data_IF_607111569699
#
_entry.id   IF_607111569699
#
_cell.length_a   1.000
_cell.length_b   1.000
_cell.length_c   1.000
_cell.angle_alpha   90.00
_cell.angle_beta   90.00
_cell.angle_gamma   90.00
#
_symmetry.space_group_name_H-M   'P 1'
#
loop_
_entity.id
_entity.type
_entity.pdbx_description
1 polymer ?
#
# COMPACT_ATOMS: atom_id res chain seq x y z
N UNK A 1 35.10 33.34 4.26
CA UNK A 1 34.45 31.88 3.63
C UNK A 1 34.92 30.91 4.07
N UNK A 2 33.30 30.67 5.11
CA UNK A 2 33.93 29.68 5.83
C UNK A 2 32.73 28.06 5.10
N UNK A 3 33.05 27.18 6.07
CA UNK A 3 32.95 25.86 4.75
C UNK A 3 31.51 25.23 5.93
N UNK A 4 30.14 25.54 4.85
CA UNK A 4 28.95 25.12 4.94
C UNK A 4 28.77 23.58 5.35
N UNK A 5 28.44 23.50 6.45
CA UNK A 5 27.92 21.69 6.79
C UNK A 5 26.22 21.67 6.53
N UNK A 6 26.36 20.55 5.38
CA UNK A 6 25.22 20.30 4.70
C UNK A 6 24.85 18.90 5.03
N UNK A 7 23.95 18.18 5.42
CA UNK A 7 23.41 17.30 5.65
C UNK A 7 22.95 16.39 4.83
N UNK A 8 23.46 16.30 4.01
CA UNK A 8 23.17 15.53 2.70
C UNK A 8 22.92 14.04 2.27
N UNK A 9 21.79 13.30 1.97
CA UNK A 9 21.68 12.13 2.14
C UNK A 9 22.57 11.11 0.94
N UNK A 10 23.70 10.33 1.05
CA UNK A 10 24.51 9.78 0.39
C UNK A 10 23.38 8.60 -0.10
N UNK A 11 23.83 8.34 -1.76
CA UNK A 11 23.70 7.32 -2.21
C UNK A 11 23.44 6.38 -2.26
N UNK A 12 22.33 5.24 -1.82
CA UNK A 12 22.60 3.57 -1.90
C UNK A 12 23.01 2.89 -3.11
N UNK A 13 23.69 2.23 -2.25
CA UNK A 13 24.34 0.92 -3.08
C UNK A 13 23.26 -0.01 -3.97
N UNK A 14 23.42 -0.47 -4.89
CA UNK A 14 22.77 -1.45 -6.11
C UNK A 14 22.71 -2.64 -5.08
N UNK A 15 20.81 -3.01 -5.56
CA UNK A 15 20.40 -4.35 -5.45
C UNK A 15 19.66 -4.57 -6.52
N UNK A 16 20.05 -5.80 -7.30
CA UNK A 16 19.68 -6.14 -8.27
C UNK A 16 18.66 -6.28 -9.11
N UNK A 17 16.94 -5.73 -8.24
CA UNK A 17 15.97 -5.73 -8.56
C UNK A 17 15.24 -4.27 -8.34
N UNK A 18 15.63 -3.52 -9.04
CA UNK A 18 15.01 -2.32 -9.71
C UNK A 18 13.69 -1.39 -8.74
N UNK A 19 13.35 -1.76 -7.80
CA UNK A 19 12.59 -0.71 -6.64
C UNK A 19 12.94 -0.73 -5.06
N UNK A 20 13.54 0.72 -5.30
CA UNK A 20 14.18 0.64 -3.97
C UNK A 20 12.92 1.71 -3.15
N UNK A 21 13.15 1.12 -1.70
CA UNK A 21 12.24 1.95 -1.07
C UNK A 21 13.17 2.50 0.19
N UNK A 22 12.71 3.40 0.59
CA UNK A 22 13.91 4.48 1.43
C UNK A 22 12.86 5.23 2.29
N UNK A 23 13.11 4.57 3.56
CA UNK A 23 12.72 5.27 4.83
C UNK A 23 13.38 5.90 5.54
N UNK A 24 12.59 7.13 5.93
CA UNK A 24 14.03 8.19 6.78
C UNK A 24 13.26 7.96 8.56
N UNK A 25 14.41 7.30 9.44
CA UNK A 25 14.20 6.51 11.36
C UNK A 25 15.29 7.65 12.01
N UNK A 26 14.46 8.16 12.89
CA UNK A 26 15.56 8.80 13.62
C UNK A 26 15.90 7.88 15.51
N UNK A 27 15.28 7.05 15.21
CA UNK A 27 14.67 6.29 17.25
C UNK A 27 15.61 5.50 17.41
N UNK A 28 16.78 5.13 16.31
CA UNK A 28 17.84 4.68 16.91
C UNK A 28 19.42 5.35 16.67
N UNK A 29 19.18 6.25 18.11
CA UNK A 29 20.14 7.36 18.59
C UNK A 29 21.22 6.63 19.59
N UNK A 30 22.91 6.62 18.64
CA UNK A 30 23.45 6.59 20.18
C UNK A 30 23.74 8.02 20.81
N UNK A 31 24.01 7.75 22.12
CA UNK A 31 24.77 8.32 23.30
C UNK A 31 24.86 9.72 23.02
N UNK A 32 25.00 10.55 21.88
CA UNK A 32 25.38 12.10 22.02
C UNK A 32 24.09 12.99 21.82
N UNK A 33 24.61 14.37 22.67
CA UNK A 33 23.59 15.42 22.21
C UNK A 33 23.63 15.96 21.30
N UNK A 34 23.92 15.54 19.96
CA UNK A 34 23.78 15.81 18.93
C UNK A 34 23.17 14.89 17.90
N UNK A 35 21.89 15.09 17.42
CA UNK A 35 21.54 14.15 16.78
C UNK A 35 21.85 13.57 15.21
N UNK A 36 21.99 12.43 15.09
CA UNK A 36 22.19 12.08 13.71
C UNK A 36 20.64 11.11 12.99
N UNK A 37 20.63 10.90 11.79
CA UNK A 37 19.70 10.43 11.30
C UNK A 37 20.06 9.03 10.37
N UNK A 38 19.52 7.93 10.14
CA UNK A 38 19.74 6.79 9.84
C UNK A 38 19.52 6.80 9.08
N UNK A 39 19.14 6.51 7.61
CA UNK A 39 18.70 5.81 6.24
C UNK A 39 18.44 3.86 7.06
N UNK A 40 16.96 3.59 6.85
CA UNK A 40 17.13 2.20 7.18
C UNK A 40 17.39 1.46 6.73
N UNK A 41 18.11 1.42 5.20
CA UNK A 41 19.02 0.26 4.47
C UNK A 41 20.86 1.03 3.55
N UNK A 42 21.10 0.49 4.36
CA UNK A 42 22.69 0.23 4.58
C UNK A 42 23.53 2.12 4.24
N UNK A 43 22.87 3.23 4.87
CA UNK A 43 23.27 4.24 4.83
C UNK A 43 24.41 4.66 5.73
N UNK A 44 25.37 5.23 5.74
CA UNK A 44 26.11 5.99 7.01
C UNK A 44 25.17 6.89 7.70
N UNK A 45 25.62 6.91 8.63
CA UNK A 45 24.91 7.87 9.77
C UNK A 45 25.03 8.92 9.50
N UNK A 46 24.16 10.48 9.16
CA UNK A 46 24.18 11.83 8.30
C UNK A 46 24.64 12.44 9.87
N UNK A 47 25.99 13.02 10.38
CA UNK A 47 26.07 14.13 10.88
C UNK A 47 26.90 15.34 10.65
N UNK A 48 26.73 16.52 10.70
CA UNK A 48 27.11 17.81 10.61
C UNK A 48 26.88 18.62 11.68
N UNK A 49 28.30 18.71 12.52
CA UNK A 49 28.49 19.83 13.41
C UNK A 49 28.63 21.11 12.64
N UNK A 50 27.84 22.21 13.85
CA UNK A 50 28.45 23.34 13.65
C UNK A 50 27.81 24.37 12.99
N UNK A 51 26.31 24.51 12.96
CA UNK A 51 25.40 25.21 11.89
C UNK A 51 23.83 25.03 12.49
N UNK A 52 23.21 26.12 12.71
CA UNK A 52 21.98 25.76 12.99
C UNK A 52 21.71 24.93 11.88
N UNK A 53 20.16 24.29 13.18
CA UNK A 53 19.70 22.89 12.88
C UNK A 53 18.98 23.11 11.35
N UNK A 54 19.04 22.88 10.34
CA UNK A 54 18.82 22.58 8.75
C UNK A 54 18.83 20.92 8.54
N UNK A 55 17.45 20.61 8.35
CA UNK A 55 17.31 19.38 7.73
C UNK A 55 17.16 19.13 6.13
N UNK A 56 18.02 18.97 5.42
CA UNK A 56 17.75 19.07 3.71
C UNK A 56 18.14 17.25 3.77
N UNK A 57 16.65 17.05 3.21
CA UNK A 57 16.40 15.66 2.49
C UNK A 57 15.71 15.74 0.99
N UNK A 58 16.36 16.27 0.72
CA UNK A 58 15.62 17.03 -0.93
C UNK A 58 16.35 15.83 -1.79
N UNK A 59 15.46 15.73 -3.06
CA UNK A 59 15.95 14.88 -4.32
C UNK A 59 16.62 13.22 -3.91
N UNK A 60 15.86 12.89 -2.67
CA UNK A 60 15.78 11.45 -2.58
C UNK A 60 14.24 10.40 -3.08
N UNK A 61 15.20 9.04 -2.73
CA UNK A 61 13.77 8.14 -2.78
C UNK A 61 12.64 8.11 -1.31
N UNK A 62 12.35 9.09 -0.81
CA UNK A 62 12.03 8.88 0.74
C UNK A 62 9.78 8.71 0.06
N UNK A 63 9.98 7.13 0.41
CA UNK A 63 8.43 7.26 0.11
C UNK A 63 7.81 7.08 1.71
N UNK A 64 7.95 7.17 2.51
CA UNK A 64 7.33 6.89 4.07
C UNK A 64 7.67 7.82 5.04
N UNK A 65 7.07 8.02 5.84
CA UNK A 65 7.76 9.14 7.45
C UNK A 65 6.73 8.24 8.58
N UNK A 66 7.66 8.17 9.52
CA UNK A 66 7.27 7.72 10.88
C UNK A 66 6.65 8.81 11.70
N UNK A 67 5.63 9.36 12.48
CA UNK A 67 4.77 9.73 13.44
C UNK A 67 6.07 10.41 14.15
N UNK A 68 6.95 9.82 14.11
CA UNK A 68 7.80 9.89 15.76
C UNK A 68 9.14 10.29 14.98
N UNK A 69 9.31 10.96 13.56
CA UNK A 69 10.74 10.73 13.04
C UNK A 69 11.31 12.01 13.76
N UNK A 70 10.50 13.25 13.70
CA UNK A 70 10.40 14.52 13.94
C UNK A 70 10.66 14.44 15.78
N UNK A 71 10.34 14.02 16.62
CA UNK A 71 9.61 13.75 17.63
C UNK A 71 11.01 14.61 18.57
N UNK A 72 11.55 14.95 18.63
CA UNK A 72 12.75 15.45 19.16
C UNK A 72 13.55 16.14 18.86
N UNK A 73 13.44 17.04 17.43
CA UNK A 73 13.73 18.49 16.49
C UNK A 73 12.91 19.42 16.97
N UNK A 74 13.06 19.84 17.92
CA UNK A 74 12.34 21.01 18.26
C UNK A 74 12.79 22.04 17.57
N UNK A 75 14.40 22.13 17.51
CA UNK A 75 15.19 24.04 16.99
C UNK A 75 15.38 23.71 15.68
N UNK A 76 14.73 22.87 15.02
CA UNK A 76 14.44 22.56 13.44
C UNK A 76 14.14 23.71 12.59
N UNK A 77 14.89 24.89 12.07
CA UNK A 77 14.54 26.07 11.52
C UNK A 77 13.75 25.52 9.80
N UNK A 78 14.90 24.46 9.21
CA UNK A 78 14.06 24.67 8.11
C UNK A 78 14.05 22.85 8.16
N UNK A 79 13.23 22.30 7.29
CA UNK A 79 12.95 20.55 6.97
C UNK A 79 12.59 20.93 5.32
N UNK A 80 13.40 20.39 4.65
CA UNK A 80 13.27 20.03 3.03
C UNK A 80 12.67 18.33 3.14
N UNK A 81 12.08 18.19 2.71
CA UNK A 81 11.53 17.02 1.93
C UNK A 81 11.13 16.90 0.44
N UNK A 82 11.94 18.32 0.04
CA UNK A 82 11.68 18.63 -1.69
C UNK A 82 11.76 17.05 -2.66
N UNK A 83 11.40 16.70 -3.79
CA UNK A 83 11.90 15.82 -4.54
C UNK A 83 11.93 14.31 -3.94
N UNK A 84 10.99 13.93 -3.65
CA UNK A 84 11.08 12.91 -2.95
C UNK A 84 9.42 11.95 -3.48
N UNK A 85 9.33 10.89 -2.65
CA UNK A 85 8.02 9.91 -3.39
C UNK A 85 6.81 9.68 -2.22
N UNK A 86 6.82 10.66 -1.61
CA UNK A 86 5.78 10.93 -0.56
C UNK A 86 4.45 10.94 -0.97
N UNK A 87 3.46 10.19 -1.07
CA UNK A 87 2.24 10.36 -1.07
C UNK A 87 1.60 10.88 -0.40
N UNK A 88 1.61 10.63 1.07
CA UNK A 88 0.78 11.04 1.99
C UNK A 88 2.12 11.07 3.85
N UNK A 89 1.64 12.30 4.54
CA UNK A 89 2.47 12.25 5.72
C UNK A 89 1.32 12.25 6.83
N UNK A 90 1.58 11.64 7.70
CA UNK A 90 0.79 11.23 8.48
C UNK A 90 0.69 12.12 9.79
N UNK A 91 -0.21 12.17 10.68
CA UNK A 91 -0.99 13.55 11.50
C UNK A 91 -0.02 13.19 12.57
N UNK A 92 0.80 14.00 12.94
CA UNK A 92 1.55 14.40 14.37
C UNK A 92 2.70 14.46 13.91
N UNK A 93 3.00 14.34 12.51
CA UNK A 93 4.80 13.69 11.95
C UNK A 93 5.56 15.56 12.62
N UNK A 94 4.88 16.50 12.29
CA UNK A 94 5.56 17.60 12.68
C UNK A 94 4.95 18.60 14.02
N UNK A 95 4.21 17.46 14.68
CA UNK A 95 3.74 17.94 16.27
C UNK A 95 5.09 18.70 17.19
N UNK A 96 6.41 18.07 17.17
CA UNK A 96 7.46 18.41 17.95
C UNK A 96 8.01 19.71 17.24
N UNK A 97 8.26 19.80 16.05
CA UNK A 97 8.77 21.14 14.96
C UNK A 97 8.22 22.45 15.55
N UNK A 98 8.58 23.00 16.86
CA UNK A 98 8.19 24.39 17.40
C UNK A 98 8.62 25.28 16.51
N UNK A 99 10.02 25.20 16.18
CA UNK A 99 10.77 26.56 15.63
C UNK A 99 10.89 26.42 13.98
N UNK A 100 9.76 25.62 13.90
CA UNK A 100 9.67 25.73 12.16
C UNK A 100 9.37 26.83 11.23
N UNK A 101 10.09 27.09 10.26
CA UNK A 101 10.15 28.46 9.75
C UNK A 101 9.87 28.03 7.80
N UNK A 102 10.35 26.78 7.78
CA UNK A 102 10.38 26.92 6.27
C UNK A 102 10.17 25.25 5.96
N UNK A 103 9.55 24.69 4.99
CA UNK A 103 8.88 23.23 5.11
C UNK A 103 8.54 22.82 3.56
N UNK A 104 10.00 22.80 3.15
CA UNK A 104 9.86 22.55 1.59
C UNK A 104 9.17 20.78 1.40
N UNK A 105 7.76 20.80 0.72
CA UNK A 105 7.74 19.32 0.34
C UNK A 105 6.98 19.26 -1.37
N UNK A 106 7.43 20.73 -2.03
CA UNK A 106 6.92 20.12 -3.10
C UNK A 106 7.62 19.48 -4.24
N UNK A 107 7.28 19.25 -5.21
CA UNK A 107 7.81 17.99 -5.86
C UNK A 107 7.42 16.21 -5.40
N UNK A 108 6.42 16.25 -4.76
CA UNK A 108 5.73 14.92 -4.24
C UNK A 108 4.97 14.41 -4.89
N UNK A 109 4.21 12.95 -4.74
CA UNK A 109 3.29 12.91 -5.58
C UNK A 109 1.77 12.63 -4.30
N UNK A 110 1.47 13.68 -3.57
CA UNK A 110 0.51 13.72 -2.43
C UNK A 110 -0.88 13.45 -3.09
N UNK A 111 -1.51 12.39 -2.06
CA UNK A 111 -2.86 12.32 -1.93
C UNK A 111 -3.92 12.79 -1.17
N UNK A 112 -4.34 13.83 -1.97
CA UNK A 112 -5.01 14.80 -0.73
C UNK A 112 -6.74 14.17 -0.50
N UNK A 113 -6.31 13.30 0.09
CA UNK A 113 -7.42 12.41 1.01
C UNK A 113 -7.99 13.40 2.45
N UNK A 114 -9.20 12.46 2.61
CA UNK A 114 -9.29 13.15 4.30
C UNK A 114 -8.29 12.70 5.00
N UNK A 115 -7.10 12.04 5.01
CA UNK A 115 -6.19 11.79 5.95
C UNK A 115 -4.93 12.71 5.94
N UNK A 116 -4.63 13.16 4.60
CA UNK A 116 -3.91 14.88 4.57
C UNK A 116 -4.52 15.50 4.41
N UNK A 117 -5.65 15.68 4.95
CA UNK A 117 -6.46 17.04 5.86
C UNK A 117 -5.55 17.90 6.66
N UNK A 118 -5.36 17.09 7.75
CA UNK A 118 -4.31 17.59 8.68
C UNK A 118 -3.33 18.67 8.17
N UNK A 119 -2.74 18.31 7.02
CA UNK A 119 -1.55 18.92 6.85
C UNK A 119 -1.59 19.92 5.73
N UNK A 120 -3.07 20.42 5.03
CA UNK A 120 -3.74 21.84 4.70
C UNK A 120 -4.18 22.09 5.84
N UNK A 121 -5.06 21.68 6.80
CA UNK A 121 -5.40 22.49 8.18
C UNK A 121 -3.58 23.18 8.87
N UNK A 122 -2.71 22.35 9.23
CA UNK A 122 -1.84 23.14 9.63
C UNK A 122 -0.77 24.02 8.89
N UNK A 123 -1.06 23.34 7.52
CA UNK A 123 -0.42 25.20 6.47
C UNK A 123 -1.42 26.27 6.17
N UNK A 124 -2.23 26.15 6.74
CA UNK A 124 -3.26 27.23 6.87
C UNK A 124 -3.16 27.89 7.95
N UNK A 125 -2.69 27.48 9.40
CA UNK A 125 -2.61 28.00 10.08
C UNK A 125 -1.04 28.18 10.82
N UNK A 126 -0.32 28.02 9.85
CA UNK A 126 1.01 28.15 9.83
C UNK A 126 1.54 28.12 8.55
N UNK A 127 1.27 29.60 8.03
CA UNK A 127 1.83 30.15 6.32
C UNK A 127 3.50 30.11 6.53
N UNK A 128 3.86 28.88 6.42
CA UNK A 128 5.34 28.44 6.30
C UNK A 128 5.82 28.34 4.57
N UNK A 129 6.63 28.42 4.19
CA UNK A 129 6.86 28.95 2.53
C UNK A 129 7.56 26.93 2.40
N UNK A 130 6.10 26.43 1.47
CA UNK A 130 6.59 25.02 1.51
C UNK A 130 6.80 24.59 -0.38
N UNK A 131 7.21 25.45 -1.11
CA UNK A 131 7.68 25.39 -2.07
C UNK A 131 6.27 25.11 -3.30
N UNK A 132 5.25 25.66 -2.41
CA UNK A 132 4.42 25.79 -3.37
C UNK A 132 3.61 23.77 -3.52
N UNK A 133 3.88 23.47 -3.05
CA UNK A 133 3.53 21.75 -2.64
C UNK A 133 2.05 21.57 -2.70
N UNK A 134 1.72 20.57 -3.91
CA UNK A 134 0.69 20.72 -4.53
C UNK A 134 0.17 18.89 -4.43
N UNK A 135 -0.79 18.49 -4.59
CA UNK A 135 -1.94 17.32 -4.86
C UNK A 135 -1.45 16.83 -6.31
N UNK A 136 -1.20 15.59 -5.88
CA UNK A 136 -1.17 14.78 -7.61
C UNK A 136 -2.80 13.86 -7.52
N UNK A 137 -2.82 13.76 -6.44
CA UNK A 137 -4.41 12.86 -6.73
C UNK A 137 -4.99 13.14 -5.29
N UNK A 138 -6.66 13.06 -5.80
CA UNK A 138 -7.51 12.60 -6.86
C UNK A 138 -7.41 13.88 -7.84
N UNK A 139 -8.19 13.43 -9.00
CA UNK A 139 -7.98 13.97 -10.23
C UNK A 139 -8.76 15.46 -9.93
N UNK A 140 -9.95 15.58 -8.69
CA UNK A 140 -10.71 16.84 -8.71
C UNK A 140 -9.76 17.85 -7.65
N UNK A 141 -8.73 17.41 -6.94
CA UNK A 141 -7.72 18.28 -6.27
C UNK A 141 -6.18 18.29 -7.15
N UNK A 142 -6.59 17.10 -8.41
CA UNK A 142 -4.82 17.53 -8.71
C UNK A 142 -4.07 18.83 -9.01
N UNK A 143 -2.89 19.37 -8.89
CA UNK A 143 -2.16 20.39 -9.17
C UNK A 143 -2.60 21.72 -8.42
N UNK A 144 -3.32 21.20 -7.49
CA UNK A 144 -4.26 22.67 -6.45
C UNK A 144 -2.84 22.29 -5.39
N UNK A 145 -2.50 23.64 -5.18
CA UNK A 145 -1.48 23.75 -3.93
C UNK A 145 -2.58 23.72 -2.28
N UNK A 146 -1.44 22.82 -1.82
CA UNK A 146 -2.21 21.66 -0.69
C UNK A 146 -2.75 23.00 0.44
N UNK A 147 -1.67 23.61 0.80
CA UNK A 147 -2.41 24.97 1.96
C UNK A 147 -3.36 25.89 1.35
N UNK A 148 -3.93 25.75 -0.05
CA UNK A 148 -4.60 26.41 -0.53
C UNK A 148 -6.31 26.03 -0.55
N UNK A 149 -6.34 24.71 -0.43
CA UNK A 149 -7.69 23.47 -0.45
C UNK A 149 -8.12 23.46 0.56
N UNK A 150 -9.48 24.15 1.53
CA UNK A 150 -10.44 23.90 1.80
C UNK A 150 -10.76 22.35 2.58
N UNK A 151 -10.07 22.54 3.95
CA UNK A 151 -10.41 20.99 4.53
C UNK A 151 -11.45 20.05 4.53
N UNK A 152 -12.59 20.72 4.11
CA UNK A 152 -14.09 20.42 3.70
C UNK A 152 -13.82 19.35 2.16
N UNK A 153 -13.03 20.01 1.45
CA UNK A 153 -12.30 19.14 0.10
C UNK A 153 -11.80 18.00 -0.02
N UNK A 154 -11.16 18.07 1.83
CA UNK A 154 -10.59 16.12 1.40
C UNK A 154 -11.34 15.56 2.34
N UNK A 155 -11.38 14.69 1.18
CA UNK A 155 -12.47 13.36 1.34
C UNK A 155 -11.97 12.27 0.77
N UNK A 156 -12.26 10.97 1.45
CA UNK A 156 -12.01 10.15 1.54
C UNK A 156 -13.32 8.97 0.52
N UNK A 157 -12.51 7.98 -0.01
CA UNK A 157 -13.86 7.13 -0.97
C UNK A 157 -12.97 5.88 -1.16
N UNK A 158 -13.85 4.86 -0.87
CA UNK A 158 -13.60 3.34 -0.91
C UNK A 158 -11.89 3.33 -0.68
N UNK A 159 -11.17 2.62 -1.39
CA UNK A 159 -9.73 2.44 -1.09
C UNK A 159 -8.72 3.48 -0.65
N UNK A 160 -8.96 4.72 -1.01
CA UNK A 160 -8.14 6.01 -0.59
C UNK A 160 -8.18 6.06 1.17
N UNK A 161 -8.98 5.96 1.63
CA UNK A 161 -9.18 5.81 2.99
C UNK A 161 -7.79 4.89 3.91
N UNK A 162 -7.72 4.13 3.11
CA UNK A 162 -6.86 2.64 4.05
C UNK A 162 -5.07 2.67 3.65
N UNK A 163 -4.82 3.79 2.55
CA UNK A 163 -3.87 4.35 2.13
C UNK A 163 -3.19 4.83 3.03
N UNK A 164 -3.77 5.85 3.62
CA UNK A 164 -3.13 7.23 4.29
C UNK A 164 -3.72 6.98 6.31
N UNK A 165 -4.37 5.85 6.20
CA UNK A 165 -5.02 5.41 7.64
C UNK A 165 -3.47 5.07 8.24
N UNK A 166 -2.83 3.95 7.60
CA UNK A 166 -1.83 3.34 7.89
C UNK A 166 -0.31 4.35 7.44
N UNK A 167 -0.80 5.63 6.92
CA UNK A 167 0.90 6.02 7.12
C UNK A 167 1.63 6.45 8.07
N UNK A 168 0.85 6.44 9.25
CA UNK A 168 1.51 6.81 10.60
C UNK A 168 3.14 5.29 10.83
N UNK A 169 2.50 4.26 10.47
CA UNK A 169 3.71 3.42 10.85
C UNK A 169 4.72 3.03 9.97
N UNK A 170 4.25 3.69 8.98
CA UNK A 170 5.68 3.37 8.17
C UNK A 170 6.01 1.72 7.95
N UNK A 171 5.37 1.43 7.59
CA UNK A 171 4.97 -0.23 8.24
C UNK A 171 5.83 -0.93 7.68
N UNK A 172 7.24 -1.81 7.71
CA UNK A 172 8.18 -2.71 7.09
C UNK A 172 7.83 -3.67 6.15
N UNK A 173 6.60 -4.15 6.01
CA UNK A 173 5.79 -5.23 5.54
C UNK A 173 5.71 -4.59 3.61
N UNK A 174 6.60 -3.35 3.23
CA UNK A 174 6.34 -2.92 1.99
C UNK A 174 7.18 -3.84 0.55
N UNK A 175 7.10 -4.74 0.99
CA UNK A 175 8.05 -5.31 -0.32
C UNK A 175 6.57 -5.80 -0.68
N UNK A 176 6.80 -5.21 -2.23
CA UNK A 176 5.96 -5.76 -3.26
C UNK A 176 6.42 -6.85 -3.66
N UNK A 177 5.53 -8.05 -3.38
CA UNK A 177 6.20 -9.72 -3.53
C UNK A 177 7.03 -9.98 -5.38
N UNK A 178 8.17 -10.63 -5.02
CA UNK A 178 8.79 -11.20 -6.15
C UNK A 178 8.13 -10.96 -7.21
N UNK A 179 8.56 -9.93 -8.11
CA UNK A 179 7.91 -10.62 -9.73
C UNK A 179 6.51 -9.33 -9.78
N UNK A 180 6.00 -9.34 -8.92
CA UNK A 180 4.70 -8.21 -8.72
C UNK A 180 4.76 -6.96 -8.74
N UNK A 181 3.96 -5.94 -9.21
CA UNK A 181 4.12 -4.74 -9.11
C UNK A 181 2.88 -4.12 -8.34
N UNK A 182 3.08 -3.71 -7.39
CA UNK A 182 2.29 -3.00 -6.37
C UNK A 182 1.85 -1.48 -7.05
N UNK A 183 0.53 -1.36 -7.22
CA UNK A 183 0.07 -0.16 -7.55
C UNK A 183 -1.46 0.12 -6.68
N UNK A 184 -1.28 1.52 -6.05
CA UNK A 184 -2.35 1.54 -5.36
C UNK A 184 -2.74 0.40 -4.23
N UNK A 185 -3.64 -0.01 -3.57
CA UNK A 185 -4.28 -1.35 -3.37
C UNK A 185 -4.35 -2.56 -3.95
N UNK A 186 -4.07 -2.35 -5.51
CA UNK A 186 -3.26 -3.51 -6.19
C UNK A 186 -2.28 -3.88 -5.89
N UNK A 187 -2.02 -5.46 -6.19
CA UNK A 187 -0.92 -6.31 -5.97
C UNK A 187 -0.99 -7.05 -7.50
N UNK A 188 -0.36 -6.43 -8.75
CA UNK A 188 -0.61 -7.39 -10.17
C UNK A 188 0.49 -8.14 -10.11
N UNK A 189 0.39 -9.59 -9.64
CA UNK A 189 1.31 -10.52 -9.95
C UNK A 189 0.82 -11.60 -11.43
N UNK A 190 0.69 -10.83 -11.99
CA UNK A 190 -0.03 -11.44 -13.42
C UNK A 190 0.97 -11.61 -14.35
N UNK A 191 0.90 -12.95 -14.85
CA UNK A 191 1.88 -13.49 -16.06
C UNK A 191 3.34 -13.35 -15.81
N UNK A 192 3.88 -14.21 -14.73
CA UNK A 192 4.88 -14.51 -13.41
C UNK A 192 5.62 -15.69 -13.37
N UNK A 193 4.35 -16.58 -14.59
CA UNK A 193 5.14 -17.95 -14.23
C UNK A 193 4.64 -18.31 -12.67
N UNK A 194 4.03 -18.39 -12.36
CA UNK A 194 4.01 -18.26 -10.23
C UNK A 194 3.30 -19.72 -10.57
N UNK A 195 3.80 -20.82 -9.53
CA UNK A 195 2.82 -21.65 -9.35
C UNK A 195 2.32 -21.75 -8.02
N UNK A 196 2.43 -20.77 -7.12
CA UNK A 196 1.76 -20.88 -5.52
C UNK A 196 1.95 -19.28 -5.51
N UNK A 197 0.86 -18.89 -4.65
CA UNK A 197 0.66 -17.69 -4.04
C UNK A 197 2.12 -16.96 -3.14
N UNK A 198 2.42 -15.90 -3.40
CA UNK A 198 3.34 -15.28 -2.80
C UNK A 198 3.23 -15.12 -1.44
N UNK A 199 4.05 -15.41 -0.50
CA UNK A 199 3.94 -15.19 0.82
C UNK A 199 4.08 -13.42 1.24
N UNK A 200 4.73 -12.65 0.80
CA UNK A 200 4.59 -11.60 1.69
C UNK A 200 3.42 -11.16 0.69
N UNK A 201 2.21 -10.53 0.32
CA UNK A 201 1.34 -9.75 0.09
C UNK A 201 1.21 -8.90 1.23
N UNK A 202 1.43 -7.85 0.76
CA UNK A 202 1.07 -6.11 2.03
C UNK A 202 -0.77 -6.34 2.21
N UNK A 203 -1.27 -6.73 3.40
CA UNK A 203 -1.56 -6.56 4.30
C UNK A 203 -3.03 -5.47 3.57
N UNK A 204 -2.82 -4.40 3.31
CA UNK A 204 -3.58 -3.46 2.38
C UNK A 204 -3.83 -3.80 1.08
N UNK A 205 -4.12 -4.55 0.41
CA UNK A 205 -3.99 -5.50 -0.80
C UNK A 205 -5.88 -5.19 -0.87
N UNK A 206 -6.45 -4.96 -1.48
CA UNK A 206 -7.84 -4.79 -2.11
C UNK A 206 -7.84 -5.25 -3.21
N UNK A 207 -7.18 -5.86 -4.29
CA UNK A 207 -7.25 -6.56 -5.73
C UNK A 207 -5.67 -7.28 -5.75
N UNK A 208 -6.00 -8.34 -5.74
CA UNK A 208 -5.19 -9.38 -6.28
C UNK A 208 -5.04 -9.90 -7.36
N UNK A 209 -4.36 -9.52 -8.37
CA UNK A 209 -4.10 -10.54 -9.98
C UNK A 209 -3.11 -11.14 -10.42
N UNK A 210 -3.23 -12.55 -10.26
CA UNK A 210 -2.79 -13.79 -10.05
C UNK A 210 -2.99 -14.51 -11.72
N UNK A 211 -3.90 -13.57 -12.34
CA UNK A 211 -4.15 -14.24 -13.74
C UNK A 211 -2.91 -14.60 -14.65
N UNK A 212 -3.13 -15.62 -15.75
CA UNK A 212 -2.02 -16.21 -16.79
C UNK A 212 -0.57 -16.36 -15.78
N UNK A 213 -0.90 -17.17 -14.98
CA UNK A 213 -0.01 -17.62 -14.21
C UNK A 213 0.09 -19.82 -14.85
N UNK A 214 0.68 -20.33 -13.47
CA UNK A 214 0.92 -21.76 -13.67
C UNK A 214 0.27 -22.80 -12.22
N UNK A 215 -0.52 -22.01 -11.89
CA UNK A 215 -1.40 -22.81 -10.49
C UNK A 215 -1.90 -23.70 -10.99
N UNK A 216 -1.54 -24.97 -10.33
CA UNK A 216 -2.32 -26.24 -10.59
C UNK A 216 -3.28 -26.72 -9.51
N UNK A 217 -3.24 -25.94 -8.09
CA UNK A 217 -3.77 -26.38 -7.31
C UNK A 217 -3.73 -24.93 -6.29
N UNK A 218 -4.93 -24.63 -5.49
CA UNK A 218 -5.05 -24.00 -4.66
C UNK A 218 -4.92 -24.28 -2.98
N UNK A 219 -3.71 -23.92 -2.97
CA UNK A 219 -3.37 -24.34 -1.28
C UNK A 219 -4.36 -23.45 0.21
N UNK A 220 -4.62 -24.35 0.75
CA UNK A 220 -4.72 -23.79 2.34
C UNK A 220 -3.57 -23.49 3.02
N UNK A 221 -2.98 -22.32 2.46
CA UNK A 221 -1.79 -21.81 3.19
C UNK A 221 -2.00 -20.71 4.26
N UNK A 222 -3.68 -20.19 4.23
CA UNK A 222 -4.01 -19.46 5.23
C UNK A 222 -3.38 -17.91 4.74
N UNK A 223 -3.17 -17.21 3.83
CA UNK A 223 -2.80 -15.99 3.62
C UNK A 223 -3.66 -14.79 3.76
N UNK A 224 -5.23 -15.49 3.17
CA UNK A 224 -6.05 -14.37 2.94
C UNK A 224 -6.40 -14.16 4.32
N UNK A 225 -5.96 -14.66 5.70
CA UNK A 225 -6.25 -14.62 6.65
C UNK A 225 -5.82 -13.18 7.43
N UNK A 226 -4.36 -13.17 6.67
CA UNK A 226 -3.23 -11.62 6.79
C UNK A 226 -3.97 -10.48 5.68
N UNK A 227 -4.76 -10.61 5.02
CA UNK A 227 -5.32 -9.81 4.18
C UNK A 227 -6.88 -9.09 4.29
N UNK A 228 -6.88 -8.85 5.69
CA UNK A 228 -8.45 -8.15 5.90
C UNK A 228 -9.14 -7.04 4.93
N UNK A 229 -8.78 -6.95 3.51
CA UNK A 229 -9.02 -5.59 3.15
C UNK A 229 -9.39 -6.32 1.69
N UNK A 230 -9.23 -7.64 1.32
CA UNK A 230 -9.13 -8.23 0.13
C UNK A 230 -10.43 -8.22 -0.26
N UNK A 231 -10.26 -7.36 -1.70
CA UNK A 231 -11.63 -7.44 -2.14
C UNK A 231 -12.45 -8.14 -3.59
N UNK A 232 -10.85 -8.11 -4.18
CA UNK A 232 -11.01 -8.47 -5.27
C UNK A 232 -9.94 -9.91 -5.75
N UNK A 233 -10.09 -11.05 -5.58
CA UNK A 233 -8.90 -11.96 -6.13
C UNK A 233 -9.40 -12.32 -7.94
N UNK A 234 -8.16 -12.32 -9.25
CA UNK A 234 -8.00 -12.58 -10.18
C UNK A 234 -7.34 -14.23 -10.31
N UNK A 235 -7.78 -15.01 -10.93
CA UNK A 235 -6.85 -16.06 -10.64
C UNK A 235 -7.40 -16.72 -12.26
N UNK A 236 -7.68 -16.08 -13.31
CA UNK A 236 -8.17 -16.40 -14.51
C UNK A 236 -7.37 -17.22 -14.93
N UNK A 237 -7.43 -18.12 -16.54
CA UNK A 237 -6.47 -17.97 -16.98
C UNK A 237 -4.95 -19.16 -16.41
N UNK A 238 -5.18 -19.56 -15.32
CA UNK A 238 -4.70 -20.86 -15.21
C UNK A 238 -4.22 -22.21 -15.63
N UNK A 239 -4.11 -23.36 -14.36
CA UNK A 239 -4.20 -24.20 -15.28
C UNK A 239 -4.89 -25.14 -13.53
N UNK A 240 -5.84 -24.77 -12.85
CA UNK A 240 -6.11 -25.06 -11.44
C UNK A 240 -6.96 -26.23 -11.84
N UNK A 241 -6.39 -27.54 -11.22
CA UNK A 241 -7.41 -28.49 -11.30
C UNK A 241 -8.23 -28.71 -10.13
N UNK A 242 -7.95 -28.32 -8.89
CA UNK A 242 -7.78 -28.35 -7.62
C UNK A 242 -7.67 -27.27 -6.51
N UNK A 243 -8.73 -27.38 -5.86
CA UNK A 243 -8.85 -26.36 -4.78
C UNK A 243 -8.95 -26.67 -3.21
N UNK A 244 -8.45 -26.95 -2.39
CA UNK A 244 -8.17 -27.52 -1.22
C UNK A 244 -9.15 -26.49 -0.07
N UNK A 245 -9.62 -27.88 0.48
CA UNK A 245 -10.34 -26.91 1.46
C UNK A 245 -9.67 -26.35 2.76
N UNK A 246 -10.43 -24.91 2.80
CA UNK A 246 -9.88 -24.12 3.39
C UNK A 246 -8.80 -23.36 2.43
N UNK A 247 -8.63 -23.29 1.54
CA UNK A 247 -7.98 -22.30 0.46
C UNK A 247 -8.27 -20.73 0.43
N UNK A 248 -9.84 -20.81 1.10
CA UNK A 248 -10.56 -18.98 0.77
C UNK A 248 -10.27 -18.62 2.65
N UNK A 249 -10.01 -19.53 3.31
CA UNK A 249 -10.26 -19.49 4.86
C UNK A 249 -9.63 -17.89 5.17
N UNK A 250 -10.49 -17.46 5.96
CA UNK A 250 -9.86 -15.41 6.49
C UNK A 250 -10.45 -14.63 5.25
N UNK A 251 -11.06 -15.14 4.19
CA UNK A 251 -11.63 -14.24 3.15
C UNK A 251 -12.75 -13.77 3.27
N UNK A 252 -13.76 -14.16 4.11
CA UNK A 252 -15.11 -14.18 4.87
C UNK A 252 -14.67 -12.84 5.76
N UNK A 253 -15.12 -11.41 5.10
CA UNK A 253 -15.14 -10.46 6.49
C UNK A 253 -16.42 -9.16 6.48
N UNK A 254 -17.23 -10.25 6.59
CA UNK A 254 -18.44 -9.65 6.22
C UNK A 254 -18.64 -8.08 5.58
N UNK A 255 -19.36 -6.98 5.10
CA UNK A 255 -19.01 -5.57 4.18
C UNK A 255 -17.62 -5.56 3.64
N UNK A 256 -16.27 -5.98 4.59
CA UNK A 256 -14.90 -6.20 4.12
C UNK A 256 -14.54 -7.57 3.48
N UNK A 257 -15.05 -8.18 3.43
CA UNK A 257 -14.66 -9.42 3.00
C UNK A 257 -14.49 -9.95 0.97
N UNK A 258 -14.14 -10.89 0.99
CA UNK A 258 -13.92 -10.59 -0.92
C UNK A 258 -15.20 -11.06 -1.33
N UNK A 259 -15.29 -9.94 -2.22
CA UNK A 259 -16.80 -10.01 -3.58
C UNK A 259 -16.31 -10.50 -4.50
N UNK A 260 -15.34 -10.51 -4.97
CA UNK A 260 -15.09 -10.91 -6.71
C UNK A 260 -13.91 -12.01 -6.55
N UNK A 261 -14.60 -13.50 -6.70
CA UNK A 261 -13.28 -14.40 -7.27
C UNK A 261 -13.36 -14.85 -8.76
N UNK A 262 -12.42 -14.65 -9.78
CA UNK A 262 -12.73 -14.87 -11.13
C UNK A 262 -11.39 -16.10 -11.33
N UNK A 263 -12.22 -17.06 -11.40
CA UNK A 263 -11.55 -18.19 -11.85
C UNK A 263 -11.74 -19.01 -13.54
N UNK A 264 -12.13 -18.30 -14.12
CA UNK A 264 -12.74 -18.49 -15.62
C UNK A 264 -11.04 -18.72 -16.49
N UNK A 265 -11.52 -19.69 -17.34
CA UNK A 265 -10.34 -20.46 -18.33
C UNK A 265 -9.06 -21.19 -17.03
N UNK A 266 -9.80 -21.63 -16.54
CA UNK A 266 -9.29 -23.07 -15.14
C UNK A 266 -9.20 -24.40 -16.20
N UNK A 267 -9.09 -25.01 -15.63
CA UNK A 267 -9.30 -26.77 -15.48
C UNK A 267 -9.86 -27.64 -14.21
N UNK A 268 -10.86 -27.10 -13.34
CA UNK A 268 -11.41 -27.25 -12.98
C UNK A 268 -12.58 -28.76 -13.41
N UNK A 269 -12.37 -29.49 -12.68
CA UNK A 269 -13.41 -30.79 -13.16
C UNK A 269 -14.58 -30.59 -12.35
N UNK A 270 -14.43 -30.81 -10.80
CA UNK A 270 -15.76 -30.92 -10.14
C UNK A 270 -15.48 -30.19 -9.06
N UNK A 271 -16.79 -29.63 -8.22
CA UNK A 271 -16.89 -28.44 -7.19
C UNK A 271 -17.61 -29.29 -6.07
N UNK A 272 -16.51 -29.44 -4.88
CA UNK A 272 -16.94 -30.02 -3.77
C UNK A 272 -17.65 -28.86 -2.57
N UNK A 273 -17.93 -29.40 -2.01
CA UNK A 273 -18.72 -29.00 -0.91
C UNK A 273 -18.32 -27.93 -0.37
N UNK A 274 -16.79 -28.66 0.00
CA UNK A 274 -15.77 -27.52 0.67
C UNK A 274 -15.21 -26.59 0.04
N UNK A 275 -15.14 -26.79 -1.54
CA UNK A 275 -14.21 -26.24 -2.44
C UNK A 275 -13.90 -24.45 -1.84
N UNK A 276 -15.62 -24.12 -1.79
CA UNK A 276 -15.63 -22.60 -1.88
C UNK A 276 -15.88 -22.26 -0.21
N UNK A 277 -15.50 -22.99 1.18
CA UNK A 277 -15.69 -22.59 2.34
C UNK A 277 -14.75 -21.02 2.84
N UNK A 278 -15.72 -20.54 3.17
CA UNK A 278 -14.94 -19.15 3.78
C UNK A 278 -15.07 -17.76 2.44
N UNK A 279 -16.13 -18.36 1.96
CA UNK A 279 -16.30 -17.23 0.15
C UNK A 279 -17.83 -16.83 1.01
N UNK A 280 -18.32 -16.76 1.96
CA UNK A 280 -19.91 -15.99 2.76
C UNK A 280 -19.85 -14.52 2.11
N UNK A 281 -19.09 -13.71 1.58
CA UNK A 281 -19.02 -12.42 1.36
C UNK A 281 -18.77 -12.36 -0.25
N UNK A 282 -18.97 -13.72 -0.68
CA UNK A 282 -18.53 -13.41 -2.49
C UNK A 282 -19.88 -13.28 -3.00
N UNK A 283 -19.64 -12.20 -3.74
CA UNK A 283 -20.60 -11.59 -4.54
C UNK A 283 -20.39 -11.85 -6.63
N UNK A 284 -19.74 -11.98 -6.93
CA UNK A 284 -19.34 -12.31 -8.07
C UNK A 284 -18.55 -13.58 -7.73
N UNK A 285 -19.00 -15.11 -8.91
CA UNK A 285 -18.08 -15.86 -9.00
C UNK A 285 -18.13 -16.41 -10.47
N UNK A 286 -16.59 -16.33 -11.46
CA UNK A 286 -16.80 -16.70 -12.66
C UNK A 286 -16.03 -17.82 -12.67
N UNK A 287 -16.81 -18.96 -13.01
CA UNK A 287 -16.16 -20.41 -13.05
C UNK A 287 -16.28 -20.31 -14.63
N UNK A 288 -16.35 -20.38 -15.58
CA UNK A 288 -16.74 -20.00 -16.84
C UNK A 288 -15.27 -20.24 -17.50
N UNK A 289 -15.77 -21.50 -18.55
CA UNK A 289 -14.59 -22.25 -19.33
C UNK A 289 -13.33 -23.09 -18.34
N UNK A 290 -14.33 -23.85 -17.65
CA UNK A 290 -13.69 -24.66 -16.84
C UNK A 290 -13.98 -26.58 -17.12
N UNK A 291 -13.69 -27.61 -16.71
CA UNK A 291 -14.24 -28.83 -17.60
C UNK A 291 -14.86 -29.30 -15.82
N UNK A 292 -15.78 -28.65 -15.84
CA UNK A 292 -16.80 -28.83 -14.51
C UNK A 292 -17.93 -29.72 -14.92
N UNK A 293 -17.67 -30.77 -14.86
CA UNK A 293 -18.42 -32.31 -15.29
C UNK A 293 -19.34 -32.79 -13.78
N UNK A 294 -19.41 -32.86 -12.53
CA UNK A 294 -19.96 -32.53 -11.47
C UNK A 294 -19.41 -31.42 -10.86
N UNK A 295 -20.91 -31.30 -9.66
CA UNK A 295 -20.98 -30.77 -8.62
C UNK A 295 -21.54 -31.04 -7.56
N UNK A 296 -20.69 -31.12 -6.20
CA UNK A 296 -21.82 -32.14 -5.20
C UNK A 296 -22.68 -31.27 -4.34
N UNK A 297 -23.73 -31.58 -4.08
CA UNK A 297 -24.94 -30.97 -3.43
C UNK A 297 -24.31 -30.06 -2.44
N UNK A 298 -24.54 -28.87 -2.46
CA UNK A 298 -24.21 -27.50 -2.03
C UNK A 298 -22.28 -27.49 -1.95
N UNK A 299 -22.11 -27.82 -3.47
CA UNK A 299 -20.76 -27.08 -3.44
C UNK A 299 -20.89 -25.55 -3.66
N UNK A 300 -21.87 -24.97 -3.60
CA UNK A 300 -22.04 -23.05 -3.62
C UNK A 300 -22.55 -22.71 -2.54
N UNK A 301 -22.97 -23.51 -1.81
CA UNK A 301 -23.66 -22.67 -0.40
C UNK A 301 -23.06 -22.21 0.21
N UNK A 302 -21.86 -21.75 0.16
CA UNK A 302 -20.64 -20.80 1.17
C UNK A 302 -20.61 -19.57 0.18
N UNK A 303 -20.33 -19.29 -0.96
CA UNK A 303 -20.96 -18.34 -2.47
C UNK A 303 -22.52 -18.13 -1.85
N UNK A 304 -22.48 -16.78 -1.91
CA UNK A 304 -24.07 -16.73 -1.27
C UNK A 304 -24.72 -16.29 -2.84
N UNK A 305 -25.43 -17.42 -3.53
CA UNK A 305 -26.38 -17.41 -4.59
C UNK A 305 -27.75 -17.15 -4.28
N UNK A 306 -28.39 -15.99 -5.08
CA UNK A 306 -29.48 -16.78 -5.32
C UNK A 306 -29.47 -17.62 -6.61
N UNK A 307 -30.36 -19.43 -6.67
CA UNK A 307 -30.12 -20.24 -7.32
C UNK A 307 -31.00 -20.26 -8.71
N UNK A 308 -30.65 -18.98 -9.35
CA UNK A 308 -30.90 -19.41 -11.07
C UNK A 308 -30.47 -20.16 -11.59
N UNK A 309 -30.96 -21.12 -11.94
CA UNK A 309 -29.86 -22.34 -12.61
C UNK A 309 -29.61 -21.81 -14.10
N UNK A 310 -28.61 -21.20 -14.78
CA UNK A 310 -28.08 -20.42 -15.94
C UNK A 310 -27.39 -21.62 -16.24
N UNK A 311 -27.20 -22.39 -17.70
CA UNK A 311 -26.98 -23.30 -18.59
C UNK A 311 -25.24 -23.27 -18.53
N UNK A 312 -24.37 -24.85 -18.28
CA UNK A 312 -23.33 -24.68 -18.26
C UNK A 312 -22.53 -23.88 -19.52
N UNK A 313 -21.50 -23.15 -19.09
CA UNK A 313 -20.63 -21.93 -19.54
C UNK A 313 -21.39 -20.49 -19.68
N UNK A 314 -21.60 -20.67 -18.43
CA UNK A 314 -22.07 -18.63 -18.02
C UNK A 314 -21.20 -18.33 -17.09
N UNK A 315 -20.73 -17.03 -16.73
CA UNK A 315 -20.41 -16.67 -15.27
C UNK A 315 -21.75 -16.19 -14.67
N UNK A 316 -21.61 -16.81 -13.12
CA UNK A 316 -22.80 -16.91 -12.06
C UNK A 316 -22.00 -15.83 -11.73
N UNK A 317 -23.40 -14.73 -12.19
CA UNK A 317 -23.47 -13.24 -11.72
C UNK A 317 -24.70 -13.56 -10.65
N UNK A 318 -24.26 -12.81 -9.47
CA UNK A 318 -25.84 -12.54 -8.22
C UNK A 318 -27.07 -11.66 -8.67
#
# INVERSE_FOLDING_TARGET
MSPFTEIAAGGFGRDQNHDFYTQLDFSDRGPHPNRCAVALEGGSPFCSEGNPPRSLLNANKINCLRVDAFQDLHNLNLLSLYDNKLQTIAKGTFAALRAIQTLHLAQNPFICDCHLKWLADYLQDNPIETSGARCTSPRRLANKRIGQIKSKKFRCSGTEDYRSKLGSDCFADLACPDKCRCEGTTVDCSNQKLTRIPDHIPQYTAELRLNNNEFTVLEATGIFKKLPQLRKINLSNNKITDIEEGSFEGAAGGLNGLRTLMLRSNRIGCVSNSSFTGLSSVRLLSLYDNQITSMAPGGLRHAALPLHPEPPGKSIQL
#
